data_IF_791411589271
#
_entry.id   IF_791411589271
#
_cell.length_a   1.000
_cell.length_b   1.000
_cell.length_c   1.000
_cell.angle_alpha   90.00
_cell.angle_beta   90.00
_cell.angle_gamma   90.00
#
_symmetry.space_group_name_H-M   'P 1'
#
loop_
_entity.id
_entity.type
_entity.pdbx_description
1 polymer ?
#
# COMPACT_ATOMS: atom_id res chain seq x y z
N UNK A 1 -15.08 -7.19 -59.44
CA UNK A 1 -15.48 -6.81 -58.06
C UNK A 1 -15.75 -4.92 -57.55
N UNK A 2 -17.07 -4.93 -57.67
CA UNK A 2 -17.48 -3.35 -57.33
C UNK A 2 -16.43 -3.40 -55.88
N UNK A 3 -15.76 -2.73 -55.67
CA UNK A 3 -15.01 -1.82 -54.46
C UNK A 3 -16.20 -0.70 -53.63
N UNK A 4 -16.66 -1.36 -52.58
CA UNK A 4 -17.73 -0.38 -51.63
C UNK A 4 -16.87 0.63 -51.47
N UNK A 5 -17.14 1.98 -52.15
CA UNK A 5 -16.65 3.48 -51.81
C UNK A 5 -16.80 3.91 -50.62
N UNK A 6 -15.96 3.41 -49.33
CA UNK A 6 -16.14 3.86 -48.20
C UNK A 6 -16.55 5.77 -47.70
N UNK A 7 -17.46 5.85 -47.99
CA UNK A 7 -17.29 7.37 -48.08
C UNK A 7 -16.62 7.65 -46.27
N UNK A 8 -15.62 8.54 -46.95
CA UNK A 8 -14.18 8.58 -45.57
C UNK A 8 -15.00 10.09 -45.17
N UNK A 9 -15.78 10.74 -45.52
CA UNK A 9 -16.63 12.08 -44.86
C UNK A 9 -17.19 11.72 -43.80
N UNK A 10 -17.94 10.48 -43.62
CA UNK A 10 -19.26 9.93 -43.14
C UNK A 10 -18.42 9.44 -42.36
N UNK A 11 -17.36 8.05 -42.26
CA UNK A 11 -16.25 7.35 -41.50
C UNK A 11 -15.60 9.08 -40.67
N UNK A 12 -15.37 9.71 -40.67
CA UNK A 12 -14.78 10.84 -39.78
C UNK A 12 -15.75 11.71 -39.11
N UNK A 13 -17.25 11.80 -39.50
CA UNK A 13 -17.75 12.57 -38.46
C UNK A 13 -18.40 11.66 -37.43
N UNK A 14 -18.70 9.83 -38.03
CA UNK A 14 -18.87 9.16 -37.36
C UNK A 14 -17.44 9.54 -35.80
N UNK A 15 -16.49 8.94 -36.23
CA UNK A 15 -15.37 9.48 -35.31
C UNK A 15 -15.43 10.63 -34.39
N UNK A 16 -15.42 11.49 -35.62
CA UNK A 16 -15.52 12.91 -34.52
C UNK A 16 -16.81 13.11 -33.35
N UNK A 17 -17.96 12.55 -33.99
CA UNK A 17 -19.38 12.38 -33.02
C UNK A 17 -19.29 11.18 -31.83
N UNK A 18 -18.51 10.66 -31.73
CA UNK A 18 -17.88 9.28 -30.93
C UNK A 18 -17.04 10.71 -29.55
N UNK A 19 -16.31 11.55 -30.02
CA UNK A 19 -14.97 12.14 -29.50
C UNK A 19 -15.32 12.85 -28.72
N UNK A 20 -16.99 13.80 -29.37
CA UNK A 20 -17.76 15.08 -28.73
C UNK A 20 -19.25 14.42 -28.00
N UNK A 21 -19.32 13.14 -28.07
CA UNK A 21 -20.29 12.13 -27.20
C UNK A 21 -20.88 13.13 -25.94
N UNK A 22 -21.66 13.85 -25.90
CA UNK A 22 -22.22 14.14 -24.23
C UNK A 22 -22.60 13.24 -23.29
N UNK A 23 -21.80 12.94 -22.54
CA UNK A 23 -21.97 11.74 -21.96
C UNK A 23 -22.91 11.88 -20.37
N UNK A 24 -23.87 11.16 -20.62
CA UNK A 24 -24.85 11.21 -19.51
C UNK A 24 -24.31 11.53 -17.92
N UNK A 25 -24.46 12.06 -16.81
CA UNK A 25 -23.89 11.70 -15.35
C UNK A 25 -23.96 10.19 -15.43
N UNK A 26 -24.89 9.37 -15.51
CA UNK A 26 -24.65 8.40 -15.15
C UNK A 26 -23.59 7.50 -15.98
N UNK A 27 -23.31 7.78 -17.31
CA UNK A 27 -22.26 7.06 -18.16
C UNK A 27 -20.74 7.73 -17.91
N UNK A 28 -20.81 8.75 -17.00
CA UNK A 28 -19.45 9.90 -16.61
C UNK A 28 -19.15 8.70 -15.57
N UNK A 29 -20.13 8.22 -14.13
CA UNK A 29 -20.00 7.86 -13.38
C UNK A 29 -19.31 6.41 -13.77
N UNK A 30 -19.91 5.14 -14.51
CA UNK A 30 -19.46 4.31 -14.79
C UNK A 30 -17.81 4.10 -15.57
N UNK A 31 -17.96 5.33 -16.17
CA UNK A 31 -16.72 5.40 -16.82
C UNK A 31 -15.32 5.88 -15.87
N UNK A 32 -15.86 6.37 -15.02
CA UNK A 32 -14.76 6.82 -13.68
C UNK A 32 -14.62 5.80 -12.83
N UNK A 33 -15.57 4.79 -13.08
CA UNK A 33 -15.96 3.23 -12.04
C UNK A 33 -14.52 2.42 -12.73
N UNK A 34 -14.95 2.53 -14.16
CA UNK A 34 -14.35 1.76 -15.28
C UNK A 34 -12.84 2.21 -15.00
N UNK A 35 -12.28 3.38 -15.26
CA UNK A 35 -11.38 4.10 -15.06
C UNK A 35 -10.45 3.28 -13.60
N UNK A 36 -11.07 4.32 -12.82
CA UNK A 36 -10.94 3.41 -11.32
C UNK A 36 -10.25 2.16 -11.24
N UNK A 37 -10.92 1.36 -11.61
CA UNK A 37 -11.00 -0.13 -11.77
C UNK A 37 -10.42 -0.73 -12.50
N UNK A 38 -10.70 -0.12 -14.36
CA UNK A 38 -10.06 -1.30 -14.92
C UNK A 38 -8.57 -1.85 -14.58
N UNK A 39 -7.53 -1.08 -14.12
CA UNK A 39 -6.57 -1.68 -13.46
C UNK A 39 -6.83 -2.88 -12.81
N UNK A 40 -7.55 -3.48 -11.96
CA UNK A 40 -7.68 -4.23 -11.33
C UNK A 40 -7.77 -5.42 -12.18
N UNK A 41 -8.49 -5.02 -13.81
CA UNK A 41 -8.86 -5.91 -14.93
C UNK A 41 -7.29 -7.04 -15.20
N UNK A 42 -6.16 -5.80 -15.09
CA UNK A 42 -4.97 -6.27 -15.65
C UNK A 42 -4.00 -6.88 -14.90
N UNK A 43 -4.47 -8.39 -14.56
CA UNK A 43 -4.05 -9.40 -13.82
C UNK A 43 -2.23 -9.66 -14.14
N UNK A 44 -2.21 -8.77 -15.17
CA UNK A 44 -0.79 -9.41 -16.27
C UNK A 44 0.27 -8.73 -15.45
N UNK A 45 0.55 -9.10 -14.21
CA UNK A 45 1.88 -8.95 -13.30
C UNK A 45 2.54 -10.28 -13.87
N UNK A 46 3.44 -9.69 -14.08
CA UNK A 46 4.78 -11.22 -14.72
C UNK A 46 4.86 -12.41 -14.12
N UNK A 47 5.79 -13.20 -14.07
CA UNK A 47 6.08 -14.38 -13.63
C UNK A 47 6.05 -14.71 -12.25
N UNK A 48 6.68 -13.53 -11.95
CA UNK A 48 7.59 -13.49 -10.57
C UNK A 48 6.15 -12.48 -9.75
N UNK A 49 5.42 -12.08 -10.23
CA UNK A 49 4.05 -11.85 -9.29
C UNK A 49 3.12 -12.41 -9.01
N UNK A 50 3.30 -13.52 -10.21
CA UNK A 50 1.99 -14.91 -9.72
C UNK A 50 2.85 -15.78 -8.49
N UNK A 51 3.57 -15.68 -8.65
CA UNK A 51 4.71 -16.65 -7.36
C UNK A 51 4.78 -16.02 -6.13
N UNK A 52 4.87 -14.81 -6.60
CA UNK A 52 5.04 -14.25 -5.14
C UNK A 52 3.40 -14.32 -4.50
N UNK A 53 1.98 -14.06 -5.11
CA UNK A 53 1.11 -14.47 -5.37
C UNK A 53 0.75 -15.70 -4.66
N UNK A 54 1.12 -16.89 -5.15
CA UNK A 54 1.17 -18.04 -4.80
C UNK A 54 1.74 -18.70 -3.37
N UNK A 55 2.71 -17.90 -3.50
CA UNK A 55 3.41 -17.39 -1.73
C UNK A 55 2.33 -17.10 -1.03
N UNK A 56 1.58 -16.13 -1.32
CA UNK A 56 1.21 -15.56 -0.26
C UNK A 56 0.09 -16.32 0.15
N UNK A 57 -0.49 -16.83 -1.05
CA UNK A 57 -1.93 -17.59 -1.04
C UNK A 57 -1.73 -19.05 0.07
N UNK A 58 -0.79 -19.56 0.41
CA UNK A 58 -0.17 -20.98 0.99
C UNK A 58 -0.26 -20.30 2.30
N UNK A 59 -0.04 -19.11 2.76
CA UNK A 59 0.43 -18.47 3.99
C UNK A 59 -1.09 -18.58 4.98
N UNK A 60 -0.39 -19.00 6.03
CA UNK A 60 -1.61 -19.16 7.57
C UNK A 60 -2.44 -17.61 7.58
N UNK A 61 -1.90 -16.45 7.40
CA UNK A 61 -2.36 -15.47 7.44
C UNK A 61 -3.74 -14.99 6.13
N UNK A 62 -3.00 -15.76 4.51
CA UNK A 62 -4.27 -15.36 3.94
C UNK A 62 -5.31 -16.63 4.29
N UNK A 63 -4.92 -17.58 4.63
CA UNK A 63 -5.84 -18.29 4.55
C UNK A 63 -7.25 -18.23 5.78
N UNK A 64 -6.43 -17.41 6.88
CA UNK A 64 -7.37 -16.86 7.76
C UNK A 64 -8.46 -15.54 7.80
N UNK A 65 -8.16 -14.88 6.47
CA UNK A 65 -8.83 -13.75 6.01
C UNK A 65 -10.19 -14.36 5.39
N UNK A 66 -11.06 -13.49 5.48
CA UNK A 66 -12.49 -13.37 5.07
C UNK A 66 -12.20 -13.36 3.62
N UNK A 67 -12.72 -13.46 2.30
CA UNK A 67 -13.18 -12.89 1.21
C UNK A 67 -13.13 -11.70 0.68
N UNK A 68 -13.37 -10.63 1.38
CA UNK A 68 -13.62 -9.35 1.37
C UNK A 68 -12.20 -8.89 1.80
N UNK A 69 -11.80 -8.89 2.54
CA UNK A 69 -10.23 -8.99 3.36
C UNK A 69 -9.20 -9.59 1.88
N UNK A 70 -9.38 -10.26 1.60
CA UNK A 70 -8.76 -10.93 0.27
C UNK A 70 -8.51 -9.90 -0.84
N UNK A 71 -9.25 -9.77 -1.38
CA UNK A 71 -9.82 -8.80 -2.23
C UNK A 71 -9.01 -7.75 -1.78
N UNK A 72 -9.59 -7.02 -0.89
CA UNK A 72 -8.95 -5.74 -0.11
C UNK A 72 -7.57 -5.75 -0.55
N UNK A 73 -6.91 -7.15 -0.06
CA UNK A 73 -5.17 -7.03 -0.33
C UNK A 73 -5.11 -7.03 -1.47
N UNK A 74 -5.45 -7.67 -2.18
CA UNK A 74 -4.93 -7.58 -3.27
C UNK A 74 -4.99 -6.13 -4.30
N UNK A 75 -5.74 -5.25 -3.85
CA UNK A 75 -6.18 -4.38 -4.21
C UNK A 75 -4.82 -3.61 -3.81
N UNK A 76 -4.82 -3.69 -2.31
CA UNK A 76 -3.71 -2.48 -1.73
C UNK A 76 -2.08 -3.33 -2.23
N UNK A 77 -2.15 -4.14 -2.63
CA UNK A 77 -0.45 -4.57 -3.31
C UNK A 77 -0.69 -3.89 -4.57
N UNK A 78 -1.61 -4.42 -5.41
CA UNK A 78 -1.58 -3.49 -6.92
C UNK A 78 -1.33 -1.92 -6.82
N UNK A 79 -2.05 -1.17 -5.48
CA UNK A 79 -2.00 0.17 -5.73
C UNK A 79 -0.38 0.75 -5.06
N UNK A 80 0.05 -0.59 -4.26
CA UNK A 80 1.60 -0.33 -3.80
C UNK A 80 2.71 -0.50 -4.81
N UNK A 81 1.95 -1.71 -5.72
CA UNK A 81 3.21 -1.69 -6.99
C UNK A 81 2.95 -0.39 -7.87
N UNK A 82 1.75 -0.49 -8.50
CA UNK A 82 1.53 1.03 -9.21
C UNK A 82 2.14 2.24 -8.46
N UNK A 83 1.87 3.31 -7.72
CA UNK A 83 2.18 4.07 -6.99
C UNK A 83 2.71 3.92 -5.53
N UNK A 84 3.72 2.96 -5.31
CA UNK A 84 4.27 3.12 -3.77
C UNK A 84 3.60 3.57 -2.61
N UNK A 85 2.18 3.65 -2.87
CA UNK A 85 1.61 3.98 -1.46
C UNK A 85 -0.27 3.51 -1.95
N UNK A 86 -0.88 3.31 -0.73
CA UNK A 86 -1.94 2.92 -0.18
C UNK A 86 -2.58 2.86 0.93
N UNK A 87 -3.49 3.28 0.78
CA UNK A 87 -4.34 3.67 1.97
C UNK A 87 -5.69 2.30 2.70
N UNK A 88 -5.75 1.77 3.59
CA UNK A 88 -6.42 0.72 4.13
C UNK A 88 -7.06 1.79 4.62
N UNK A 89 -8.79 2.04 4.48
CA UNK A 89 -9.44 2.69 5.10
C UNK A 89 -10.93 2.40 5.68
N UNK A 90 -10.63 0.86 5.96
CA UNK A 90 -11.50 -0.14 7.03
C UNK A 90 -12.14 0.74 7.90
N UNK A 91 -13.61 0.92 8.37
CA UNK A 91 -13.92 1.00 9.81
C UNK A 91 -13.26 -0.04 11.05
N UNK A 92 -13.52 0.72 12.13
CA UNK A 92 -12.68 0.20 13.53
C UNK A 92 -13.26 -1.28 13.50
N UNK A 93 -12.59 -2.12 14.07
CA UNK A 93 -12.73 -4.06 13.88
C UNK A 93 -13.35 -4.71 12.74
N UNK A 94 -13.11 -4.16 11.50
CA UNK A 94 -12.97 -5.17 10.11
C UNK A 94 -11.94 -5.78 10.08
N UNK A 95 -10.94 -5.93 11.07
CA UNK A 95 -9.32 -6.30 10.86
C UNK A 95 -8.37 -6.17 10.37
N UNK A 96 -8.56 -4.78 9.84
CA UNK A 96 -6.96 -4.08 9.02
C UNK A 96 -5.84 -4.53 9.64
N UNK A 97 -5.71 -4.96 10.72
CA UNK A 97 -4.16 -5.47 11.24
C UNK A 97 -4.05 -7.11 10.63
N UNK A 98 -5.02 -7.90 10.13
CA UNK A 98 -5.09 -8.97 9.27
C UNK A 98 -4.61 -8.46 7.90
N UNK A 99 -5.65 -7.92 7.38
CA UNK A 99 -5.10 -7.26 5.98
C UNK A 99 -3.59 -6.60 5.82
N UNK A 100 -3.46 -5.84 6.66
CA UNK A 100 -1.84 -5.28 6.39
C UNK A 100 -0.87 -6.08 6.85
N UNK A 101 -0.85 -7.33 7.74
CA UNK A 101 0.01 -8.47 7.91
C UNK A 101 -0.02 -9.27 6.49
N UNK A 102 -1.29 -9.67 5.74
CA UNK A 102 -0.84 -10.07 4.70
C UNK A 102 -0.31 -9.70 3.75
N UNK A 103 -0.29 -7.91 3.24
CA UNK A 103 0.29 -7.32 2.52
C UNK A 103 2.12 -7.31 2.77
N UNK A 104 2.48 -6.98 4.37
CA UNK A 104 3.75 -7.54 4.79
C UNK A 104 4.23 -9.08 4.24
N UNK A 105 3.30 -9.70 4.44
CA UNK A 105 3.66 -11.18 3.54
C UNK A 105 4.32 -11.69 2.51
N UNK A 106 3.57 -11.02 1.54
CA UNK A 106 3.85 -10.90 -0.02
C UNK A 106 4.37 -9.74 0.11
N UNK A 107 5.07 -8.40 0.13
CA UNK A 107 6.17 -7.80 0.42
C UNK A 107 7.66 -8.43 1.05
N UNK A 108 7.31 -9.25 2.10
CA UNK A 108 8.52 -10.16 2.57
C UNK A 108 9.23 -11.16 1.73
N UNK A 109 7.87 -11.62 0.97
CA UNK A 109 8.72 -12.85 -0.29
C UNK A 109 9.46 -11.92 -1.32
N UNK A 110 9.37 -10.83 -1.44
CA UNK A 110 10.21 -9.92 -2.33
C UNK A 110 11.22 -9.67 -1.71
N UNK A 111 11.57 -9.74 -0.47
CA UNK A 111 13.02 -9.12 0.26
C UNK A 111 12.66 -7.49 0.71
N UNK A 112 11.75 -7.14 1.01
CA UNK A 112 11.06 -5.68 1.47
C UNK A 112 11.71 -5.66 3.12
N UNK A 113 12.17 -4.66 3.66
CA UNK A 113 12.43 -4.54 4.93
C UNK A 113 10.85 -4.02 5.34
N UNK A 114 10.52 -4.48 6.39
CA UNK A 114 8.85 -3.63 6.93
C UNK A 114 9.43 -3.18 8.28
N UNK A 115 9.05 -1.85 7.80
CA UNK A 115 9.15 -0.68 9.22
C UNK A 115 7.49 -0.16 9.44
N UNK A 116 7.22 -0.95 10.66
CA UNK A 116 6.03 -0.70 11.53
C UNK A 116 5.95 0.45 12.38
N UNK A 117 4.73 1.46 11.96
CA UNK A 117 4.52 2.54 12.76
C UNK A 117 3.92 2.53 13.37
N UNK A 118 3.70 2.47 15.00
CA UNK A 118 2.44 2.60 15.54
C UNK A 118 2.21 3.75 16.63
N UNK A 119 1.03 3.74 17.27
CA UNK A 119 0.94 4.53 18.89
C UNK A 119 1.42 3.70 19.84
N UNK A 120 2.16 4.17 20.65
CA UNK A 120 3.03 3.45 21.60
C UNK A 120 2.07 2.12 22.18
N UNK A 121 0.90 2.45 22.58
CA UNK A 121 -0.40 1.93 23.11
C UNK A 121 -0.60 0.36 22.84
N UNK A 122 -0.82 0.28 21.22
CA UNK A 122 -0.65 -0.72 19.99
C UNK A 122 0.32 -1.85 20.23
N UNK A 123 1.97 -1.37 20.50
CA UNK A 123 2.83 -2.28 20.32
C UNK A 123 2.64 -3.81 20.79
N UNK A 124 2.06 -3.55 21.61
CA UNK A 124 1.31 -5.47 22.12
C UNK A 124 0.23 -5.97 21.15
N UNK A 125 -0.38 -5.28 19.99
CA UNK A 125 -1.01 -5.58 19.55
C UNK A 125 -0.22 -5.90 17.96
N UNK A 126 1.22 -5.69 18.06
CA UNK A 126 1.71 -5.75 16.55
C UNK A 126 3.00 -6.79 16.88
N UNK A 127 3.29 -6.64 17.63
CA UNK A 127 4.83 -7.43 18.34
C UNK A 127 4.42 -8.91 18.68
N UNK A 128 2.74 -9.41 19.01
CA UNK A 128 2.33 -10.77 19.41
C UNK A 128 2.45 -11.38 17.88
N UNK A 129 2.96 -10.73 16.50
CA UNK A 129 2.91 -11.69 15.42
C UNK A 129 4.25 -12.08 14.80
N UNK A 130 4.99 -11.48 15.57
CA UNK A 130 6.62 -11.09 15.72
C UNK A 130 6.89 -12.89 15.41
N UNK A 131 7.87 -13.34 14.75
CA UNK A 131 7.70 -14.72 14.54
C UNK A 131 8.72 -15.45 16.40
N UNK A 132 9.57 -14.09 16.65
CA UNK A 132 10.31 -14.26 18.16
C UNK A 132 9.34 -14.50 19.35
N UNK A 133 7.84 -14.42 18.55
CA UNK A 133 6.47 -14.36 19.77
C UNK A 133 5.96 -15.80 19.98
N UNK A 134 6.05 -16.57 19.01
CA UNK A 134 5.14 -17.78 18.85
C UNK A 134 4.31 -17.63 18.98
N UNK A 135 3.51 -16.79 17.81
CA UNK A 135 2.07 -16.72 17.58
C UNK A 135 1.56 -17.36 16.17
N UNK A 136 0.29 -17.20 16.95
CA UNK A 136 -0.73 -18.08 15.65
C UNK A 136 -0.02 -18.12 14.36
N UNK A 137 0.91 -17.05 13.79
CA UNK A 137 0.89 -16.96 12.32
C UNK A 137 2.73 -17.41 12.57
N UNK A 138 3.03 -18.80 13.34
CA UNK A 138 4.27 -18.71 13.67
C UNK A 138 5.25 -19.06 12.27
N UNK A 139 4.27 -20.13 11.04
CA UNK A 139 4.78 -20.43 10.02
C UNK A 139 4.63 -19.36 8.77
N UNK A 140 4.50 -18.06 9.03
CA UNK A 140 4.27 -17.23 8.37
C UNK A 140 5.55 -15.94 8.58
N UNK A 141 6.45 -16.68 9.97
CA UNK A 141 7.75 -16.17 9.87
C UNK A 141 7.94 -14.33 9.80
N UNK A 142 6.80 -13.83 10.06
CA UNK A 142 6.42 -12.66 10.12
C UNK A 142 8.06 -11.32 10.80
N UNK A 143 8.68 -11.10 10.42
CA UNK A 143 10.00 -10.25 10.46
C UNK A 143 9.76 -9.01 10.16
N UNK A 144 9.24 -7.65 10.96
CA UNK A 144 9.31 -6.18 10.44
C UNK A 144 9.89 -5.69 12.51
N UNK A 145 10.22 -4.63 12.00
CA UNK A 145 10.98 -3.38 13.31
C UNK A 145 9.70 -2.29 13.35
N UNK A 146 9.00 -2.98 14.99
CA UNK A 146 8.29 -2.02 15.54
C UNK A 146 8.91 -0.50 15.42
N UNK A 147 8.07 0.50 15.27
CA UNK A 147 8.52 1.73 15.81
C UNK A 147 7.39 2.61 16.05
N UNK A 148 7.50 3.67 16.95
CA UNK A 148 6.40 4.73 17.37
C UNK A 148 6.41 6.09 16.89
N UNK A 149 5.07 6.59 16.64
CA UNK A 149 5.34 7.90 16.17
C UNK A 149 6.11 8.73 16.91
N UNK A 150 6.34 8.86 18.43
CA UNK A 150 6.63 9.80 18.88
C UNK A 150 8.39 9.45 18.78
N UNK A 151 8.85 8.44 18.74
CA UNK A 151 10.26 7.98 18.67
C UNK A 151 10.92 8.84 17.27
N UNK A 152 10.04 9.40 16.05
CA UNK A 152 10.83 10.11 15.32
C UNK A 152 11.26 11.01 14.85
N UNK A 153 10.55 12.02 16.46
CA UNK A 153 11.28 13.59 17.17
C UNK A 153 12.27 13.59 17.38
N UNK A 154 12.69 11.51 18.28
CA UNK A 154 13.73 12.04 19.33
C UNK A 154 14.96 10.94 18.32
N UNK A 155 16.43 11.23 18.59
CA UNK A 155 17.20 10.33 17.79
C UNK A 155 17.11 8.95 18.75
N UNK A 156 16.32 8.52 19.89
CA UNK A 156 16.18 7.85 20.40
C UNK A 156 15.25 6.75 20.15
N UNK A 157 15.45 6.37 18.17
CA UNK A 157 15.03 5.20 17.68
C UNK A 157 15.89 4.36 18.16
N UNK A 158 17.08 4.53 19.17
CA UNK A 158 18.15 3.42 18.60
C UNK A 158 18.37 2.35 19.65
N UNK A 159 17.58 2.78 21.18
CA UNK A 159 18.00 1.91 22.42
C UNK A 159 16.87 0.62 23.04
N UNK A 160 15.88 0.21 21.70
CA UNK A 160 14.85 -0.42 22.46
C UNK A 160 14.36 -2.12 22.02
N UNK A 161 15.11 -2.42 20.56
CA UNK A 161 14.96 -4.30 20.12
C UNK A 161 15.55 -4.53 19.27
N UNK A 162 16.32 -3.99 18.06
CA UNK A 162 17.45 -4.77 17.10
C UNK A 162 18.28 -3.63 17.35
N UNK A 163 19.40 -4.06 17.27
CA UNK A 163 20.89 -2.96 16.36
C UNK A 163 20.96 -2.54 15.48
N UNK A 164 19.34 -2.37 14.31
CA UNK A 164 19.54 -1.83 13.40
C UNK A 164 19.36 -0.55 13.78
N UNK A 165 20.52 0.56 13.90
CA UNK A 165 20.38 1.92 13.42
C UNK A 165 19.53 2.48 12.46
N UNK A 166 19.06 3.47 12.58
CA UNK A 166 18.18 4.91 11.16
C UNK A 166 19.04 4.24 10.24
N UNK A 167 20.09 4.75 10.30
CA UNK A 167 21.09 4.31 9.58
C UNK A 167 21.19 3.18 8.28
N UNK A 168 20.82 1.60 8.84
CA UNK A 168 20.59 0.31 8.34
C UNK A 168 19.63 0.73 7.50
N UNK A 169 18.69 1.07 7.74
CA UNK A 169 17.54 1.34 7.16
C UNK A 169 17.47 2.31 6.06
N UNK A 170 18.26 3.02 5.81
CA UNK A 170 18.45 4.39 4.80
C UNK A 170 19.19 3.46 4.04
N UNK A 171 20.02 2.53 4.16
CA UNK A 171 21.18 1.51 3.29
C UNK A 171 20.30 0.42 2.86
N UNK A 172 18.78 0.32 2.96
CA UNK A 172 18.41 -0.92 2.38
C UNK A 172 17.56 -0.07 1.49
N UNK A 173 17.35 -1.34 0.28
CA UNK A 173 16.95 -0.63 -1.42
C UNK A 173 15.48 -0.89 -1.11
N UNK A 174 14.73 -1.56 -0.71
CA UNK A 174 13.29 -2.11 -0.73
C UNK A 174 13.22 -2.28 1.00
N UNK A 175 12.14 -1.39 0.85
CA UNK A 175 11.14 -0.90 2.29
C UNK A 175 10.33 -0.48 2.32
N UNK A 176 9.21 -1.40 3.29
CA UNK A 176 7.65 -1.17 3.57
C UNK A 176 7.66 -0.58 4.53
N UNK A 177 6.92 0.28 4.53
CA UNK A 177 6.71 1.44 5.58
C UNK A 177 5.09 1.03 5.94
N UNK A 178 4.70 0.82 7.13
CA UNK A 178 3.36 0.66 7.83
C UNK A 178 3.24 1.12 8.68
N UNK A 179 1.84 2.20 8.42
CA UNK A 179 1.31 3.65 9.70
C UNK A 179 0.50 3.00 9.83
N UNK A 180 0.06 2.50 10.90
CA UNK A 180 -1.24 2.41 11.59
C UNK A 180 -1.70 3.48 12.25
N UNK A 181 -2.89 3.72 12.42
CA UNK A 181 -3.27 5.49 12.84
C UNK A 181 -2.73 6.57 12.08
N UNK A 182 -2.58 6.67 10.94
CA UNK A 182 -2.33 7.56 10.47
C UNK A 182 -2.74 8.57 10.34
N UNK A 183 -3.91 9.19 10.67
CA UNK A 183 -4.49 10.51 10.67
C UNK A 183 -3.25 10.94 12.07
N UNK A 184 -3.01 10.32 12.69
CA UNK A 184 -1.68 10.98 13.87
C UNK A 184 -0.29 11.67 13.10
N UNK A 185 -0.27 11.69 11.53
CA UNK A 185 0.67 12.00 11.19
C UNK A 185 0.37 12.71 9.91
N UNK A 186 -1.15 13.08 9.47
CA UNK A 186 -1.63 13.79 8.47
C UNK A 186 -1.30 15.95 8.63
N UNK A 187 -0.44 16.35 9.53
CA UNK A 187 -0.11 17.53 9.54
C UNK A 187 1.21 17.48 9.06
N UNK A 188 1.14 18.27 7.81
CA UNK A 188 2.92 17.89 7.15
C UNK A 188 3.70 19.16 7.56
N UNK A 189 3.29 20.18 8.49
CA UNK A 189 4.05 20.73 9.18
C UNK A 189 4.29 20.12 10.56
N UNK A 190 3.85 19.16 10.99
CA UNK A 190 4.49 18.50 12.36
C UNK A 190 6.19 17.86 12.09
N UNK A 191 6.97 17.69 13.14
CA UNK A 191 7.82 17.34 13.20
C UNK A 191 8.08 16.19 12.70
N UNK A 192 7.27 15.09 12.67
CA UNK A 192 6.79 13.78 12.80
C UNK A 192 6.77 13.69 11.30
N UNK A 193 6.03 14.12 10.84
CA UNK A 193 5.81 13.78 9.79
C UNK A 193 6.70 14.15 8.44
N UNK A 194 7.58 15.61 8.59
CA UNK A 194 9.11 15.48 8.34
C UNK A 194 10.30 14.68 8.24
N UNK A 195 10.30 14.37 9.75
CA UNK A 195 10.81 13.37 10.38
C UNK A 195 10.90 11.76 9.64
N UNK A 196 9.61 11.31 9.29
CA UNK A 196 9.53 10.09 8.56
C UNK A 196 9.73 10.45 6.91
N UNK A 197 9.39 11.69 6.31
CA UNK A 197 9.89 11.81 4.96
C UNK A 197 11.15 12.05 4.87
N UNK A 198 11.99 12.51 5.68
CA UNK A 198 13.08 12.66 5.41
C UNK A 198 13.97 11.01 5.72
N UNK A 199 13.67 10.30 6.73
CA UNK A 199 14.57 9.31 7.14
C UNK A 199 14.01 8.21 6.89
N UNK A 200 13.07 8.07 6.25
CA UNK A 200 12.14 6.76 6.14
C UNK A 200 11.57 7.05 3.79
N UNK A 201 11.35 7.86 3.71
CA UNK A 201 10.44 8.03 2.29
C UNK A 201 11.49 8.76 1.39
N UNK A 202 12.33 10.04 1.40
CA UNK A 202 12.72 10.04 0.83
C UNK A 202 14.12 9.57 0.35
N UNK A 203 14.44 9.75 -0.44
CA UNK A 203 15.84 9.07 -1.40
C UNK A 203 17.40 10.66 -0.73
N UNK A 204 18.15 10.20 -0.38
CA UNK A 204 19.45 10.69 -0.02
C UNK A 204 20.10 10.92 -1.09
N UNK A 205 20.81 12.03 -1.55
CA UNK A 205 21.80 12.16 -2.70
C UNK A 205 22.77 10.92 -2.35
N UNK A 206 22.83 10.65 -4.09
CA UNK A 206 23.87 9.22 -3.71
C UNK A 206 22.66 7.69 -3.56
N UNK A 207 21.46 7.77 -3.33
CA UNK A 207 20.95 7.05 -2.71
C UNK A 207 19.99 6.48 -3.69
N UNK A 208 20.25 6.61 -5.19
CA UNK A 208 19.46 6.38 -6.00
C UNK A 208 19.04 4.92 -6.40
N UNK A 209 17.42 4.77 -6.73
CA UNK A 209 16.62 3.49 -7.15
C UNK A 209 16.52 2.33 -5.69
N UNK A 210 16.04 3.50 -4.48
CA UNK A 210 15.45 3.05 -3.29
C UNK A 210 13.94 2.53 -3.93
N UNK A 211 13.18 1.75 -3.39
CA UNK A 211 11.75 1.26 -3.75
C UNK A 211 11.01 1.23 -2.31
N UNK A 212 10.13 2.77 -1.90
CA UNK A 212 9.75 2.26 -0.61
C UNK A 212 8.57 2.63 -0.91
N UNK A 213 7.63 2.06 -0.26
CA UNK A 213 6.22 1.43 -0.42
C UNK A 213 5.64 1.70 0.85
N UNK A 214 4.73 2.69 1.13
CA UNK A 214 3.94 3.41 2.28
C UNK A 214 2.44 2.63 2.09
N UNK A 215 2.13 1.77 3.46
CA UNK A 215 0.85 1.31 3.50
C UNK A 215 0.55 2.53 4.89
N UNK A 216 -0.76 3.00 4.86
CA UNK A 216 -1.56 3.99 5.54
C UNK A 216 -2.54 2.81 5.78
N UNK A 217 -3.02 2.80 7.76
CA UNK A 217 -4.12 1.86 7.98
C UNK A 217 -4.95 3.35 8.95
N UNK A 218 -6.39 3.60 8.48
CA UNK A 218 -6.74 4.71 9.46
C UNK A 218 -8.28 4.25 9.75
N UNK A 219 -9.06 4.48 10.61
CA UNK A 219 -10.53 4.24 10.77
C UNK A 219 -11.17 5.09 10.13
N UNK A 220 -10.82 6.68 10.25
CA UNK A 220 -11.01 7.60 9.35
C UNK A 220 -10.09 8.67 8.78
N UNK A 221 -9.80 8.23 7.32
CA UNK A 221 -9.02 9.02 6.98
C UNK A 221 -9.16 10.42 6.37
N UNK A 222 -10.25 10.48 6.11
CA UNK A 222 -10.84 12.29 5.91
C UNK A 222 -11.16 12.31 7.16
N UNK A 223 -10.84 13.78 7.92
CA UNK A 223 -11.54 13.81 9.46
C UNK A 223 -12.66 15.66 9.30
N UNK A 224 -11.23 16.57 8.85
CA UNK A 224 -11.64 17.86 8.95
C UNK A 224 -11.60 18.55 7.16
N UNK A 225 -11.30 17.97 6.23
CA UNK A 225 -11.12 18.67 4.69
C UNK A 225 -10.42 17.33 3.78
N UNK A 226 -10.27 17.85 3.15
CA UNK A 226 -10.01 17.06 1.45
C UNK A 226 -8.39 16.92 1.53
N UNK A 227 -7.75 17.68 2.46
CA UNK A 227 -6.31 17.96 2.47
C UNK A 227 -5.93 17.17 3.61
N UNK A 228 -6.50 16.32 4.11
CA UNK A 228 -6.25 15.35 5.68
C UNK A 228 -5.72 14.18 4.92
N UNK A 229 -5.76 13.80 3.54
CA UNK A 229 -5.31 12.78 2.80
C UNK A 229 -4.08 12.52 1.95
#
# INVERSE_FOLDING_TARGET
>A
PKGTQIDVKQYFIQEIEKIFRQYTPEEIYYKILFELFNSDLDLDGGIEHRQDMQLLQTSVIWNTLFNYQQKGVISLIKMLRKYNGAILADAVGLGKTFSALAVIKYFQTQNYLTVLLCPKKLEQNWDQYLRRRNSRFEKDEFDYIVRFHTDMQNDRMEERYTDAKLSYLQTRKKILVVIDESHNLRNEKSGRYQELMAKLIQNKEGQENRDVKVLMLSATPINTGLNDV
#
